data_IF_572068823600
#
_entry.id   IF_572068823600
#
_cell.length_a   1.000
_cell.length_b   1.000
_cell.length_c   1.000
_cell.angle_alpha   90.00
_cell.angle_beta   90.00
_cell.angle_gamma   90.00
#
_symmetry.space_group_name_H-M   'P 1'
#
loop_
_entity.id
_entity.type
_entity.pdbx_description
1 polymer ?
#
# COMPACT_ATOMS: atom_id res chain seq x y z
N UNK A 1 2.09 26.40 -6.09
CA UNK A 1 2.18 24.75 -5.78
C UNK A 1 1.42 24.19 -5.06
N UNK A 2 0.69 23.23 -5.66
CA UNK A 2 -0.45 22.33 -4.61
C UNK A 2 0.02 20.92 -4.50
N UNK A 3 0.43 21.38 -3.03
CA UNK A 3 0.45 19.68 -1.89
C UNK A 3 -0.21 18.67 -2.03
N UNK A 4 0.23 17.74 -2.63
CA UNK A 4 -0.29 16.41 -2.44
C UNK A 4 -0.01 16.04 -1.49
N UNK A 5 -1.77 15.74 -0.64
CA UNK A 5 -1.45 14.96 0.98
C UNK A 5 -2.61 13.92 0.82
N UNK A 6 -2.37 13.03 1.63
CA UNK A 6 -2.98 11.45 2.12
C UNK A 6 -3.35 11.49 3.26
N UNK A 7 -4.84 11.56 3.37
CA UNK A 7 -5.32 11.61 4.57
C UNK A 7 -5.60 10.65 4.69
N UNK A 8 -4.92 10.10 6.48
CA UNK A 8 -5.91 8.68 7.28
C UNK A 8 -7.17 8.72 7.49
N UNK A 9 -7.62 7.79 6.57
CA UNK A 9 -9.22 7.40 7.12
C UNK A 9 -9.29 6.11 8.22
N UNK A 10 -8.68 5.05 7.74
CA UNK A 10 -8.77 4.24 8.85
C UNK A 10 -8.15 2.93 8.33
N UNK A 11 -8.02 1.65 9.29
CA UNK A 11 -7.65 0.90 9.50
C UNK A 11 -8.48 -0.08 8.23
N UNK A 12 -7.19 -1.36 7.74
CA UNK A 12 -8.56 -2.57 6.89
C UNK A 12 -8.18 -3.36 7.33
N UNK A 13 -8.54 -4.13 7.79
CA UNK A 13 -9.00 -5.81 8.32
C UNK A 13 -8.93 -6.90 7.35
N UNK A 14 -9.17 -6.71 6.46
CA UNK A 14 -9.58 -7.76 4.94
C UNK A 14 -8.48 -7.87 4.25
N UNK A 15 -7.28 -7.40 4.69
CA UNK A 15 -5.73 -7.69 4.36
C UNK A 15 -5.10 -8.81 4.96
N UNK A 16 -4.13 -9.19 4.27
CA UNK A 16 -2.90 -10.64 5.08
C UNK A 16 -1.89 -9.11 5.13
N UNK A 17 -1.62 -8.61 6.54
CA UNK A 17 -0.82 -7.60 7.19
C UNK A 17 -1.73 -6.55 7.89
N UNK A 18 -1.19 -5.58 7.35
CA UNK A 18 -1.22 -4.02 7.49
C UNK A 18 -1.97 -3.65 6.56
N UNK A 19 -3.10 -3.04 6.70
CA UNK A 19 -3.67 -2.32 5.26
C UNK A 19 -4.47 -0.85 6.17
N UNK A 20 -4.39 0.28 5.28
CA UNK A 20 -4.95 1.32 5.85
C UNK A 20 -5.57 2.41 4.39
N UNK A 21 -6.73 2.71 4.89
CA UNK A 21 -7.60 3.71 3.85
C UNK A 21 -7.17 5.26 4.06
N UNK A 22 -6.50 5.82 2.47
CA UNK A 22 -6.23 7.44 2.69
C UNK A 22 -7.17 7.80 1.67
N UNK A 23 -7.10 8.78 1.68
CA UNK A 23 -8.14 10.01 0.89
C UNK A 23 -6.87 10.84 0.56
N UNK A 24 -6.80 10.65 -1.00
CA UNK A 24 -5.65 11.55 -1.68
C UNK A 24 -6.16 12.52 -2.30
N UNK A 25 -5.62 14.00 -2.17
CA UNK A 25 -5.72 15.31 -2.43
C UNK A 25 -4.48 15.65 -3.11
N UNK A 26 -4.54 15.93 -4.90
CA UNK A 26 -5.49 15.38 -5.61
C UNK A 26 -5.30 13.51 -5.32
N UNK A 27 -6.40 13.20 -6.72
CA UNK A 27 -6.78 11.62 -6.98
C UNK A 27 -5.72 11.08 -7.36
N UNK A 28 -5.15 10.37 -6.69
CA UNK A 28 -3.44 9.17 -7.49
C UNK A 28 -4.43 8.43 -8.52
N UNK A 29 -3.88 8.87 -9.74
CA UNK A 29 -4.27 7.97 -10.87
C UNK A 29 -5.63 7.99 -11.01
N UNK A 30 -6.49 8.97 -10.56
CA UNK A 30 -7.54 8.86 -10.65
C UNK A 30 -8.72 8.52 -9.71
N UNK A 31 -7.98 8.23 -8.78
CA UNK A 31 -8.70 7.42 -7.56
C UNK A 31 -8.43 8.41 -5.98
N UNK A 32 -10.02 8.91 -5.87
CA UNK A 32 -9.80 9.46 -4.48
C UNK A 32 -9.65 9.16 -3.03
N UNK A 33 -9.71 7.76 -3.28
CA UNK A 33 -9.15 6.88 -2.02
C UNK A 33 -8.34 6.04 -2.71
N UNK A 34 -7.80 5.23 -1.62
CA UNK A 34 -6.67 4.24 -1.90
C UNK A 34 -6.51 3.50 -0.25
N UNK A 35 -6.00 2.33 -1.05
CA UNK A 35 -6.11 0.65 0.23
C UNK A 35 -4.43 0.69 -0.13
N UNK A 36 -3.76 1.10 1.25
CA UNK A 36 -2.00 0.80 1.22
C UNK A 36 -2.04 -0.49 2.08
N UNK A 37 -1.95 -1.17 1.61
CA UNK A 37 -1.33 -2.59 1.97
C UNK A 37 -0.08 -2.88 2.26
N UNK A 38 0.67 -3.15 3.13
CA UNK A 38 2.05 -3.65 3.53
C UNK A 38 1.92 -5.22 4.17
N UNK A 39 2.78 -6.19 3.34
CA UNK A 39 2.64 -7.38 3.44
C UNK A 39 4.33 -7.80 3.67
N UNK A 40 4.28 -8.97 4.41
CA UNK A 40 5.52 -9.92 4.83
C UNK A 40 4.97 -11.38 4.12
N UNK A 41 5.16 -12.13 3.37
CA UNK A 41 5.09 -13.27 2.85
C UNK A 41 5.68 -14.05 4.42
N UNK A 42 4.69 -15.24 4.32
CA UNK A 42 4.90 -16.01 5.29
C UNK A 42 6.28 -17.41 4.40
N UNK A 43 6.93 -18.16 5.83
CA UNK A 43 7.49 -18.87 5.37
C UNK A 43 7.23 -20.31 4.55
N UNK A 44 7.44 -21.00 3.97
CA UNK A 44 6.53 -21.85 3.11
C UNK A 44 6.80 -23.10 3.77
N UNK A 45 7.77 -23.31 4.95
CA UNK A 45 8.59 -25.03 5.39
C UNK A 45 8.80 -25.61 4.44
N UNK A 46 9.32 -24.97 3.42
CA UNK A 46 10.28 -25.70 2.19
C UNK A 46 11.45 -24.73 2.17
N UNK A 47 12.84 -25.45 2.18
CA UNK A 47 14.50 -24.70 2.57
C UNK A 47 14.95 -24.12 1.12
N UNK A 48 14.27 -24.90 0.42
CA UNK A 48 14.59 -24.60 -0.70
C UNK A 48 13.90 -23.58 -1.87
N UNK A 49 12.64 -23.37 -1.46
CA UNK A 49 11.82 -22.22 -1.60
C UNK A 49 11.78 -20.79 -1.02
N UNK A 50 12.31 -21.18 0.60
CA UNK A 50 12.12 -20.07 1.37
C UNK A 50 13.54 -19.19 0.83
N UNK A 51 14.40 -20.43 0.59
CA UNK A 51 16.17 -19.32 0.41
C UNK A 51 15.88 -18.54 -1.05
N UNK A 52 15.48 -18.69 -1.91
CA UNK A 52 15.07 -17.67 -2.94
C UNK A 52 15.06 -16.70 -3.09
N UNK A 53 15.77 -15.83 -3.07
CA UNK A 53 16.06 -14.05 -3.27
C UNK A 53 15.10 -13.47 -3.43
N UNK A 54 14.24 -12.62 -2.73
CA UNK A 54 13.30 -11.86 -2.84
C UNK A 54 12.02 -12.62 -2.22
N UNK A 55 12.13 -13.98 -2.14
CA UNK A 55 10.66 -14.72 -1.96
C UNK A 55 10.01 -14.13 -0.59
N UNK A 56 10.68 -14.13 0.44
CA UNK A 56 10.49 -13.77 1.35
C UNK A 56 10.61 -12.02 2.13
N UNK A 57 10.51 -11.30 0.82
CA UNK A 57 10.95 -9.63 1.06
C UNK A 57 9.66 -8.91 1.64
N UNK A 58 9.83 -8.21 2.69
CA UNK A 58 8.29 -7.58 2.56
C UNK A 58 7.46 -6.62 1.46
N UNK A 59 6.26 -6.44 1.33
CA UNK A 59 6.19 -5.66 0.21
C UNK A 59 4.99 -3.90 0.54
N UNK A 60 5.02 -3.49 0.35
CA UNK A 60 4.03 -2.30 0.07
C UNK A 60 3.14 -2.15 -0.90
N UNK A 61 1.72 -1.61 -1.22
CA UNK A 61 1.34 -1.81 -2.44
C UNK A 61 0.62 -0.39 -2.06
N UNK A 62 0.09 0.02 -2.95
CA UNK A 62 -0.93 1.34 -3.58
C UNK A 62 -2.15 0.73 -4.24
N UNK A 63 -3.27 0.54 -4.36
CA UNK A 63 -4.56 -0.10 -4.85
C UNK A 63 -5.71 1.11 -4.47
N UNK A 64 -6.22 1.29 -5.58
CA UNK A 64 -7.42 2.10 -5.99
C UNK A 64 -8.64 1.41 -5.21
N UNK A 65 -8.84 2.48 -4.04
CA UNK A 65 -10.14 1.92 -3.00
C UNK A 65 -11.41 2.80 -3.30
N UNK A 66 -12.67 2.61 -2.47
CA UNK A 66 -13.53 3.34 -2.54
C UNK A 66 -13.82 4.11 -1.17
N UNK A 67 -14.65 4.77 -0.53
CA UNK A 67 -15.08 5.35 0.63
C UNK A 67 -14.92 4.70 1.10
N UNK A 68 -15.68 3.86 1.14
CA UNK A 68 -15.58 2.38 2.14
C UNK A 68 -14.72 1.78 2.55
N UNK A 69 -13.45 1.48 1.69
CA UNK A 69 -12.65 0.93 2.07
C UNK A 69 -12.43 -0.41 1.16
N UNK A 70 -13.37 -0.81 0.49
CA UNK A 70 -12.99 -1.63 -0.52
C UNK A 70 -12.13 -1.36 -1.88
N UNK A 71 -10.98 -2.13 -2.06
CA UNK A 71 -10.31 -2.43 -3.48
C UNK A 71 -11.10 -2.58 -4.56
N UNK A 72 -11.01 -1.60 -5.30
CA UNK A 72 -11.59 -1.25 -6.51
C UNK A 72 -11.05 -1.55 -7.78
N UNK A 73 -9.44 -1.48 -7.94
CA UNK A 73 -8.48 -2.17 -8.77
C UNK A 73 -7.32 -2.45 -7.99
N UNK A 74 -7.11 -3.79 -8.59
CA UNK A 74 -5.87 -4.43 -8.19
C UNK A 74 -4.54 -4.44 -8.58
N UNK A 75 -4.90 -3.51 -9.61
CA UNK A 75 -3.16 -2.79 -10.19
C UNK A 75 -2.15 -1.99 -9.28
N UNK A 76 -1.68 -2.70 -9.29
CA UNK A 76 -0.34 -1.59 -8.32
C UNK A 76 -0.18 -0.43 -8.97
N UNK A 77 -0.56 0.80 -8.18
CA UNK A 77 -0.39 2.29 -8.13
C UNK A 77 1.23 2.74 -8.17
N UNK A 78 1.41 3.68 -8.58
CA UNK A 78 3.32 4.49 -8.52
C UNK A 78 2.89 4.55 -6.98
N UNK A 79 4.01 4.22 -6.21
CA UNK A 79 4.64 4.41 -5.04
C UNK A 79 5.08 3.14 -4.43
N UNK A 80 4.07 2.20 -5.18
CA UNK A 80 4.16 0.79 -4.69
C UNK A 80 5.45 0.23 -5.00
N UNK A 81 6.00 -0.74 -3.71
CA UNK A 81 7.62 -0.75 -3.18
C UNK A 81 7.54 -2.17 -2.56
N UNK A 82 9.18 -2.95 -2.91
CA UNK A 82 9.16 -3.92 -2.52
C UNK A 82 10.76 -3.71 -1.51
N UNK A 83 11.28 -4.63 -0.49
CA UNK A 83 12.12 -4.60 0.45
C UNK A 83 11.49 -3.98 1.72
N UNK A 84 10.57 -3.60 2.11
CA UNK A 84 10.20 -3.40 3.12
C UNK A 84 8.60 -2.88 3.36
N UNK A 85 8.18 -2.96 4.50
CA UNK A 85 6.35 -2.44 5.07
C UNK A 85 6.67 -1.16 5.42
N UNK A 86 6.25 -0.34 4.68
CA UNK A 86 6.09 0.91 5.01
C UNK A 86 5.10 1.53 4.50
N UNK A 87 3.70 1.87 4.83
CA UNK A 87 2.66 2.86 4.25
C UNK A 87 2.71 4.16 4.23
N UNK A 88 3.60 4.59 5.02
CA UNK A 88 3.64 6.16 4.65
C UNK A 88 5.01 6.44 3.42
N UNK A 89 5.98 5.17 3.63
CA UNK A 89 7.26 5.56 2.17
C UNK A 89 6.08 5.54 1.63
N UNK A 90 5.20 4.38 0.73
CA UNK A 90 4.73 4.04 -0.08
C UNK A 90 3.98 5.84 -0.66
N UNK A 91 3.28 5.92 0.09
CA UNK A 91 2.88 7.39 -0.57
C UNK A 91 3.56 8.30 -0.56
N UNK A 92 4.71 8.60 0.29
CA UNK A 92 5.65 9.59 -0.46
C UNK A 92 6.29 9.49 -1.95
N UNK A 93 6.82 7.81 -1.82
CA UNK A 93 6.82 8.21 -3.49
C UNK A 93 5.88 7.94 -4.40
N UNK A 94 5.09 7.95 -4.01
CA UNK A 94 3.60 8.63 -5.01
C UNK A 94 3.64 10.42 -4.99
N UNK A 95 4.47 10.80 -4.34
CA UNK A 95 4.26 12.28 -4.25
C UNK A 95 3.49 12.76 -3.18
N UNK A 96 3.23 11.95 -2.09
CA UNK A 96 2.15 13.02 -1.19
C UNK A 96 2.79 13.01 0.06
N UNK A 97 2.48 14.17 1.14
CA UNK A 97 2.53 14.31 2.08
C UNK A 97 1.04 13.15 3.07
N UNK A 98 1.89 12.79 4.19
CA UNK A 98 0.59 11.63 4.85
C UNK A 98 0.41 12.79 6.12
N UNK A 99 -1.18 12.56 6.48
CA UNK A 99 -1.66 13.29 7.35
C UNK A 99 -2.41 12.29 8.08
N UNK A 100 -2.63 12.20 9.11
CA UNK A 100 -2.80 11.42 10.58
C UNK A 100 -4.01 11.84 11.25
#
# INVERSE_FOLDING_TARGET
MTNKIAHKIKKLDSFRGEAELFRTEPPHEGHEYVAVSAIKPKPTGITEIDSFPGLLDPETYIFGANADGEVVSWSELPGSFKGAMDIPQALRNAGYEVKE
#
